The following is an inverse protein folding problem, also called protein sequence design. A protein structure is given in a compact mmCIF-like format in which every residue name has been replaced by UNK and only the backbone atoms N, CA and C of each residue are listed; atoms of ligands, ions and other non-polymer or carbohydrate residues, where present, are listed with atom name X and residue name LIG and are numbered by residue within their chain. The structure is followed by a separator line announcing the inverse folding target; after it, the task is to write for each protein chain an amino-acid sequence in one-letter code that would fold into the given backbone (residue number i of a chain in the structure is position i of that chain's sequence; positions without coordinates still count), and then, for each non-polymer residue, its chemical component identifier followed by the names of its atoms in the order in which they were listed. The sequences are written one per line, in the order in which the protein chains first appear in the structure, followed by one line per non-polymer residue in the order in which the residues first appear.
data_IF_961621805856
#
_entry.id   IF_961621805856
#
_cell.length_a   1.000
_cell.length_b   1.000
_cell.length_c   1.000
_cell.angle_alpha   90.00
_cell.angle_beta   90.00
_cell.angle_gamma   90.00
#
_symmetry.space_group_name_H-M   'P 1'
#
loop_
_entity.id
_entity.type
_entity.pdbx_description
1 polymer ?
#
# COMPACT_ATOMS: atom_id res chain seq x y z
N UNK A 1 12.08 3.61 7.83
CA UNK A 1 11.15 4.07 6.42
C UNK A 1 11.93 3.73 5.28
N UNK A 2 11.54 2.43 4.57
CA UNK A 2 12.22 1.92 3.34
C UNK A 2 12.05 2.34 2.09
N UNK A 3 13.20 2.47 1.07
CA UNK A 3 13.68 2.90 0.23
C UNK A 3 13.23 1.60 -0.51
N UNK A 4 12.53 2.06 -2.14
CA UNK A 4 11.95 1.24 -3.43
C UNK A 4 12.32 0.05 -3.47
N UNK A 5 13.86 -0.15 -3.25
CA UNK A 5 14.63 -1.51 -3.65
C UNK A 5 14.87 -2.17 -2.26
N UNK A 6 14.72 -1.48 -1.04
CA UNK A 6 14.77 -1.95 0.08
C UNK A 6 12.92 -3.12 0.33
N UNK A 7 12.18 -2.41 -0.18
CA UNK A 7 10.65 -2.98 0.04
C UNK A 7 10.83 -4.21 -1.30
N UNK A 8 11.21 -3.59 -2.43
CA UNK A 8 11.10 -5.26 -3.60
C UNK A 8 11.88 -5.88 -3.03
N UNK A 9 13.23 -5.77 -2.41
CA UNK A 9 13.58 -6.84 -1.87
C UNK A 9 13.29 -7.43 -0.76
N UNK A 10 12.50 -6.72 -0.02
CA UNK A 10 11.63 -7.61 1.08
C UNK A 10 10.65 -8.34 0.35
N UNK A 11 9.41 -7.96 -0.38
CA UNK A 11 8.87 -8.73 -0.69
C UNK A 11 9.26 -10.05 -2.18
N UNK A 12 10.57 -9.53 -2.57
CA UNK A 12 11.27 -11.00 -3.40
C UNK A 12 11.65 -11.80 -2.03
N UNK A 13 12.10 -11.05 -1.21
CA UNK A 13 12.43 -12.41 0.35
C UNK A 13 11.84 -13.50 0.57
N UNK A 14 10.62 -12.43 0.48
CA UNK A 14 8.92 -13.18 0.79
C UNK A 14 8.60 -14.27 0.03
N UNK A 15 8.77 -13.51 -1.32
CA UNK A 15 8.37 -14.90 -2.61
C UNK A 15 9.28 -15.88 -2.36
N UNK A 16 10.83 -15.75 -2.70
CA UNK A 16 11.77 -17.24 -2.03
C UNK A 16 11.82 -17.99 -0.79
N UNK A 17 10.96 -17.72 -0.28
CA UNK A 17 10.49 -18.47 0.92
C UNK A 17 9.09 -19.08 1.03
N UNK A 18 8.25 -18.44 0.56
CA UNK A 18 6.96 -18.75 0.48
C UNK A 18 6.18 -19.98 -0.75
N UNK A 19 5.75 -20.44 -0.27
CA UNK A 19 5.13 -21.89 -1.56
C UNK A 19 4.49 -20.73 -2.31
N UNK A 20 4.22 -21.62 -3.40
CA UNK A 20 3.40 -21.25 -4.94
C UNK A 20 1.92 -21.29 -4.09
N UNK A 21 1.13 -20.20 -4.38
CA UNK A 21 -0.54 -19.86 -3.95
C UNK A 21 -0.58 -19.26 -2.49
N UNK A 22 0.65 -19.23 -1.69
CA UNK A 22 0.61 -17.91 -0.46
C UNK A 22 0.40 -16.79 -1.02
N UNK A 23 -0.59 -16.08 0.29
CA UNK A 23 -0.65 -14.19 -0.23
C UNK A 23 -0.23 -13.72 0.65
N UNK A 24 0.35 -12.57 -0.06
CA UNK A 24 1.01 -11.40 0.64
C UNK A 24 -0.22 -9.90 0.60
N UNK A 25 -0.64 -9.73 1.90
CA UNK A 25 -1.61 -8.40 1.83
C UNK A 25 -0.75 -7.30 2.60
N UNK A 26 -0.71 -6.31 1.95
CA UNK A 26 -0.10 -5.09 2.27
C UNK A 26 -0.70 -3.60 2.08
N UNK A 27 -0.72 -2.68 3.07
CA UNK A 27 -1.50 -1.32 2.58
C UNK A 27 0.00 -0.40 2.21
N UNK A 28 -0.55 0.51 1.15
CA UNK A 28 0.28 1.67 0.95
C UNK A 28 -0.39 2.65 0.55
N UNK A 29 0.02 3.75 0.19
CA UNK A 29 -0.02 5.21 0.53
C UNK A 29 -0.43 5.14 -1.51
N UNK A 30 -1.01 6.49 -1.70
CA UNK A 30 -0.90 7.10 -3.11
C UNK A 30 -0.98 8.40 -2.71
N UNK A 31 0.47 9.32 -3.46
CA UNK A 31 0.38 10.83 -3.17
C UNK A 31 -0.43 11.34 -4.11
N UNK A 32 -1.72 11.69 -4.09
CA UNK A 32 -2.31 12.41 -4.36
C UNK A 32 -1.89 13.92 -4.67
N UNK A 33 -2.55 14.83 -5.22
CA UNK A 33 -1.48 16.12 -4.97
C UNK A 33 -1.69 16.76 -3.41
N UNK A 34 -0.53 17.06 -3.16
CA UNK A 34 -0.26 17.71 -2.01
C UNK A 34 -0.81 18.26 -1.19
N UNK A 35 -2.40 17.97 -0.38
CA UNK A 35 -3.11 18.49 0.17
C UNK A 35 -2.30 19.13 1.21
N UNK A 36 -2.60 20.53 1.73
CA UNK A 36 -1.64 20.82 3.08
C UNK A 36 -1.97 20.36 4.07
N UNK A 37 -2.92 19.17 4.38
CA UNK A 37 -2.49 18.00 5.28
C UNK A 37 -1.73 17.25 5.06
N UNK A 38 -1.57 16.46 4.12
CA UNK A 38 -0.24 15.60 3.72
C UNK A 38 1.04 15.99 3.70
N UNK A 39 1.34 17.79 3.03
CA UNK A 39 2.55 18.45 3.49
C UNK A 39 2.76 18.23 4.91
N UNK A 40 1.70 18.74 5.81
CA UNK A 40 2.18 18.81 6.92
C UNK A 40 2.10 17.47 7.72
N UNK A 41 1.90 16.61 7.60
CA UNK A 41 1.90 15.03 7.81
C UNK A 41 2.89 14.65 7.24
N UNK A 42 3.95 14.92 5.74
CA UNK A 42 5.44 14.20 5.63
C UNK A 42 6.00 15.17 6.58
N UNK A 43 6.00 16.75 6.42
CA UNK A 43 6.81 17.55 7.59
C UNK A 43 6.96 16.96 8.94
N UNK A 44 5.67 15.90 9.60
CA UNK A 44 5.93 15.83 10.88
C UNK A 44 6.70 14.28 11.08
N UNK A 45 5.87 13.58 9.97
CA UNK A 45 6.94 11.99 9.69
C UNK A 45 8.73 12.35 9.49
N UNK A 46 9.21 13.41 8.30
CA UNK A 46 10.45 14.21 8.91
C UNK A 46 10.90 14.36 10.21
N UNK A 47 10.32 14.83 10.77
CA UNK A 47 11.13 15.56 11.97
C UNK A 47 11.35 14.47 13.30
N UNK A 48 10.21 13.35 13.30
CA UNK A 48 10.80 12.22 13.90
C UNK A 48 11.39 11.15 13.24
N UNK A 49 12.05 11.55 12.32
CA UNK A 49 12.87 10.69 11.43
C UNK A 49 12.75 9.70 10.99
N UNK A 50 11.22 9.64 10.63
CA UNK A 50 10.11 8.57 9.68
C UNK A 50 9.82 9.28 8.52
N UNK A 51 10.66 9.80 7.53
CA UNK A 51 9.84 10.06 6.17
C UNK A 51 9.52 9.21 5.28
N UNK A 52 8.24 9.07 4.64
CA UNK A 52 7.69 8.57 3.65
C UNK A 52 9.04 8.35 2.45
N UNK A 53 9.54 7.53 2.02
CA UNK A 53 10.71 7.66 0.96
C UNK A 53 10.25 6.98 -0.56
N UNK A 54 8.85 6.39 -0.38
CA UNK A 54 8.47 5.54 -1.39
C UNK A 54 7.07 5.21 -1.48
N UNK A 55 6.15 5.12 -2.37
CA UNK A 55 5.21 4.73 -2.39
C UNK A 55 4.91 3.73 -3.74
N UNK A 56 3.93 3.34 -3.73
CA UNK A 56 3.51 2.80 -5.22
C UNK A 56 2.31 3.41 -5.51
N UNK A 57 2.24 2.97 -7.05
CA UNK A 57 1.32 3.98 -8.11
C UNK A 57 0.74 2.39 -8.45
N UNK A 58 -0.53 2.90 -8.16
CA UNK A 58 -2.31 1.58 -8.31
C UNK A 58 -2.41 1.52 -9.70
N UNK A 59 -1.92 2.10 -10.33
CA UNK A 59 -1.93 1.68 -12.14
C UNK A 59 -0.81 0.93 -13.13
N UNK A 60 0.37 0.86 -11.96
CA UNK A 60 1.46 0.24 -12.64
C UNK A 60 2.41 -0.76 -11.56
N UNK A 61 1.26 -0.87 -10.25
CA UNK A 61 1.37 -1.99 -9.20
C UNK A 61 1.49 -3.58 -9.68
N UNK A 62 0.08 -3.91 -10.92
CA UNK A 62 0.28 -5.14 -10.96
C UNK A 62 1.70 -5.71 -11.58
N UNK A 63 1.79 -4.98 -12.94
CA UNK A 63 3.55 -5.13 -13.67
C UNK A 63 4.78 -5.20 -12.32
N UNK A 64 4.47 -4.22 -11.60
CA UNK A 64 6.07 -4.10 -10.80
C UNK A 64 5.62 -5.49 -9.42
N UNK A 65 4.86 -5.85 -9.34
CA UNK A 65 4.67 -7.02 -8.43
C UNK A 65 4.83 -8.71 -9.58
N UNK A 66 4.34 -8.25 -10.77
CA UNK A 66 4.85 -9.92 -11.71
C UNK A 66 6.32 -10.19 -11.82
N UNK A 67 7.38 -9.11 -11.49
CA UNK A 67 8.62 -9.11 -11.87
C UNK A 67 9.38 -9.45 -10.41
N UNK A 68 8.54 -9.93 -9.04
CA UNK A 68 8.48 -10.96 -8.01
C UNK A 68 8.29 -11.66 -8.02
N UNK A 69 7.27 -12.29 -9.04
CA UNK A 69 6.44 -13.50 -8.55
C UNK A 69 5.56 -13.44 -8.12
N UNK A 70 4.97 -12.34 -7.98
CA UNK A 70 3.54 -11.63 -7.43
C UNK A 70 2.56 -11.46 -8.56
N UNK A 71 1.49 -12.34 -8.84
CA UNK A 71 0.28 -12.03 -9.07
C UNK A 71 -0.87 -10.93 -8.56
N UNK A 72 -1.18 -9.88 -8.87
CA UNK A 72 -1.81 -8.65 -7.95
C UNK A 72 -3.47 -9.43 -8.05
N UNK A 73 -4.18 -9.90 -7.20
CA UNK A 73 -5.57 -10.05 -6.80
C UNK A 73 -6.35 -9.37 -6.81
N UNK A 74 -6.25 -8.62 -5.40
CA UNK A 74 -6.87 -7.22 -5.27
C UNK A 74 -6.16 -6.06 -5.00
N UNK A 75 -7.07 -4.90 -5.27
CA UNK A 75 -5.96 -3.59 -5.34
C UNK A 75 -7.37 -2.68 -4.70
N UNK A 76 -8.02 -2.70 -3.40
CA UNK A 76 -8.96 -1.46 -2.97
C UNK A 76 -8.12 -0.26 -2.84
N UNK A 77 -9.02 0.50 -3.69
CA UNK A 77 -9.31 2.14 -3.40
C UNK A 77 -9.79 2.56 -1.84
N UNK A 78 -9.50 4.17 -1.81
CA UNK A 78 -10.52 4.25 -0.42
C UNK A 78 -11.69 4.39 -0.51
N UNK A 79 -12.25 4.42 -1.91
CA UNK A 79 -13.81 4.01 -1.58
C UNK A 79 -14.55 2.57 -1.72
N UNK A 80 -13.38 1.87 -2.00
CA UNK A 80 -13.60 0.38 -2.14
C UNK A 80 -13.56 -0.19 -0.34
N UNK A 81 -12.80 0.10 0.47
CA UNK A 81 -12.80 -0.04 1.40
C UNK A 81 -13.71 0.59 2.38
N UNK A 82 -14.29 2.19 1.88
CA UNK A 82 -15.80 2.46 2.49
C UNK A 82 -16.70 1.88 2.61
N UNK A 83 -16.38 1.58 1.70
CA UNK A 83 -17.86 0.62 1.03
C UNK A 83 -17.80 -0.38 2.13
N UNK A 84 -16.59 -1.71 1.93
CA UNK A 84 -17.06 -2.66 2.50
C UNK A 84 -16.64 -2.81 3.34
N UNK A 85 -16.32 -1.80 4.38
CA UNK A 85 -15.47 -1.91 5.67
C UNK A 85 -16.47 -0.95 6.67
N UNK A 86 -16.85 0.13 6.10
CA UNK A 86 -17.43 1.56 7.02
C UNK A 86 -18.53 1.52 6.76
N UNK A 87 -19.22 1.28 5.55
CA UNK A 87 -21.07 1.50 5.55
C UNK A 87 -21.80 1.50 6.11
N UNK A 88 -21.74 0.54 7.60
CA UNK A 88 -22.46 0.63 8.49
C UNK A 88 -22.20 1.24 9.83
N UNK A 89 -20.92 1.87 9.57
CA UNK A 89 -20.40 2.48 10.95
C UNK A 89 -20.79 3.92 11.23
N UNK A 90 -21.95 4.19 12.08
CA UNK A 90 -22.86 5.26 12.78
C UNK A 90 -21.65 6.16 13.71
N UNK A 91 -20.32 5.59 13.76
CA UNK A 91 -19.69 6.42 14.94
C UNK A 91 -18.82 7.88 13.95
N UNK A 92 -19.04 7.81 13.42
CA UNK A 92 -17.97 9.09 12.40
C UNK A 92 -16.69 9.01 11.71
N UNK A 93 -16.18 7.77 12.10
CA UNK A 93 -15.59 7.13 11.58
C UNK A 93 -15.50 6.56 9.82
N UNK A 94 -13.93 6.92 9.16
CA UNK A 94 -14.39 6.57 7.43
C UNK A 94 -13.12 6.35 6.91
N UNK A 95 -13.20 5.04 5.90
CA UNK A 95 -11.90 4.72 5.84
C UNK A 95 -10.84 6.45 5.16
N UNK A 96 -9.44 5.61 5.17
CA UNK A 96 -8.11 6.93 5.12
C UNK A 96 -8.70 7.06 3.66
N UNK A 97 -8.63 8.38 3.05
CA UNK A 97 -8.35 9.02 1.58
C UNK A 97 -7.45 8.52 1.32
N UNK A 98 -5.83 8.22 1.57
CA UNK A 98 -4.74 7.86 0.97
C UNK A 98 -4.33 6.71 1.21
N UNK A 99 -5.33 5.98 1.42
CA UNK A 99 -4.51 4.19 2.07
C UNK A 99 -5.58 3.41 0.64
N UNK A 100 -4.23 2.57 0.54
CA UNK A 100 -5.20 1.32 -0.51
C UNK A 100 -4.85 0.17 0.15
N UNK A 101 -4.95 -1.09 -0.17
CA UNK A 101 -4.97 -2.68 0.66
C UNK A 101 -4.78 -3.48 -1.50
N UNK A 102 -3.35 -3.95 -1.19
CA UNK A 102 -3.15 -4.53 -2.12
C UNK A 102 -3.08 -5.99 -1.64
N UNK A 103 -3.50 -7.10 -2.17
CA UNK A 103 -3.63 -8.58 -1.91
C UNK A 103 -2.53 -9.46 -3.11
N UNK A 104 -1.99 -9.81 -3.16
CA UNK A 104 -0.71 -10.43 -3.95
C UNK A 104 -0.49 -11.93 -3.86
N UNK A 105 -0.55 -12.53 -4.69
CA UNK A 105 -0.63 -14.26 -4.58
C UNK A 105 0.85 -14.10 -5.33
N UNK A 106 1.91 -15.65 -4.71
CA UNK A 106 2.83 -15.97 -5.18
C UNK A 106 2.34 -17.02 -6.08
N UNK A 107 3.39 -16.78 -7.51
CA UNK A 107 3.56 -17.59 -8.24
C UNK A 107 4.58 -18.50 -8.74
#
# INVERSE_FOLDING_TARGET
MSSRNEVFATLRSITDIAPVGSAVIFDYFVLEEATPYMKKMQENLRKIGEPIKTTFDPSTLAFELESLGLRLHENLSPSDIQERYFQSRTNGYYASKHVRFAMAVVE
#
